data_IF_120313480499
#
_entry.id   IF_120313480499
#
_cell.length_a   1.000
_cell.length_b   1.000
_cell.length_c   1.000
_cell.angle_alpha   90.00
_cell.angle_beta   90.00
_cell.angle_gamma   90.00
#
_symmetry.space_group_name_H-M   'P 1'
#
loop_
_entity.id
_entity.type
_entity.pdbx_description
1 polymer ?
#
# COMPACT_ATOMS: atom_id res chain seq x y z
N UNK A 1 -3.44 16.24 -3.88
CA UNK A 1 -2.69 16.72 -5.35
C UNK A 1 -2.83 15.25 -5.67
N UNK A 2 -3.40 14.72 -7.44
CA UNK A 2 -3.07 13.65 -7.32
C UNK A 2 -1.82 13.45 -8.00
N UNK A 3 -1.15 12.36 -7.51
CA UNK A 3 0.32 11.87 -7.70
C UNK A 3 0.50 11.52 -8.82
N UNK A 4 1.65 11.88 -9.89
CA UNK A 4 1.71 11.58 -11.73
C UNK A 4 2.41 10.23 -11.49
N UNK A 5 2.35 9.33 -11.56
CA UNK A 5 2.77 8.04 -11.79
C UNK A 5 3.53 8.11 -13.32
N UNK A 6 4.78 7.54 -13.19
CA UNK A 6 5.64 6.63 -14.92
C UNK A 6 4.85 5.79 -15.26
N UNK A 7 4.31 5.50 -15.90
CA UNK A 7 3.92 4.50 -16.83
C UNK A 7 5.12 3.33 -16.93
N UNK A 8 6.30 3.92 -17.58
CA UNK A 8 7.21 2.51 -17.50
C UNK A 8 8.18 2.39 -16.84
N UNK A 9 8.10 3.16 -15.28
CA UNK A 9 8.82 2.66 -13.88
C UNK A 9 7.25 2.62 -13.25
N UNK A 10 6.57 2.38 -13.61
CA UNK A 10 5.45 1.98 -12.80
C UNK A 10 5.46 0.34 -11.79
N UNK A 11 5.88 -0.57 -12.99
CA UNK A 11 6.03 -1.73 -12.37
C UNK A 11 7.14 -2.13 -11.01
N UNK A 12 8.32 -1.24 -11.55
CA UNK A 12 9.52 -0.79 -10.99
C UNK A 12 9.45 -0.17 -9.52
N UNK A 13 8.15 0.70 -9.34
CA UNK A 13 8.23 1.05 -8.18
C UNK A 13 6.72 0.74 -7.27
N UNK A 14 5.91 -0.24 -7.98
CA UNK A 14 4.79 -1.50 -7.22
C UNK A 14 5.75 -1.94 -6.61
N UNK A 15 6.86 -2.72 -7.51
CA UNK A 15 7.21 -3.92 -6.68
C UNK A 15 8.04 -3.68 -5.12
N UNK A 16 8.50 -1.81 -5.11
CA UNK A 16 9.63 -1.38 -4.40
C UNK A 16 8.33 -1.00 -2.88
N UNK A 17 7.83 -0.91 -3.32
CA UNK A 17 5.82 -0.50 -2.74
C UNK A 17 5.84 -1.55 -1.87
N UNK A 18 5.29 -2.60 -2.70
CA UNK A 18 4.80 -3.63 -1.96
C UNK A 18 5.78 -4.52 -1.30
N UNK A 19 7.15 -3.81 -1.38
CA UNK A 19 8.16 -4.88 -0.37
C UNK A 19 8.27 -4.19 0.76
N UNK A 20 8.18 -2.62 0.76
CA UNK A 20 7.91 -1.73 1.96
C UNK A 20 7.36 -1.66 2.77
N UNK A 21 5.24 -2.11 1.88
CA UNK A 21 4.06 -2.77 2.92
C UNK A 21 4.61 -4.41 3.35
N UNK A 22 5.00 -5.03 3.15
CA UNK A 22 5.86 -6.45 3.61
C UNK A 22 6.85 -6.05 4.77
N UNK A 23 7.30 -5.50 4.50
CA UNK A 23 8.12 -4.54 5.78
C UNK A 23 7.43 -4.06 6.74
N UNK A 24 6.52 -3.17 6.60
CA UNK A 24 5.84 -2.25 7.51
C UNK A 24 4.52 -2.90 8.45
N UNK A 25 3.91 -3.99 7.63
CA UNK A 25 3.18 -4.95 7.95
C UNK A 25 3.91 -5.94 9.29
N UNK A 26 5.12 -6.66 8.57
CA UNK A 26 6.23 -7.24 9.38
C UNK A 26 6.64 -6.10 11.13
N UNK A 27 6.98 -5.35 10.98
CA UNK A 27 7.24 -4.22 11.94
C UNK A 27 5.91 -3.66 12.72
N UNK A 28 4.66 -3.90 12.00
CA UNK A 28 3.52 -3.69 12.72
C UNK A 28 2.78 -4.81 14.05
N UNK A 29 2.92 -5.75 13.46
CA UNK A 29 2.77 -7.29 13.62
C UNK A 29 3.71 -7.35 15.33
N UNK A 30 4.38 -6.60 15.28
CA UNK A 30 5.67 -6.65 16.39
C UNK A 30 5.15 -5.87 17.60
N UNK A 31 4.33 -4.94 17.31
CA UNK A 31 3.58 -3.65 18.22
C UNK A 31 2.93 -4.28 18.73
N UNK A 32 2.96 -3.99 20.40
CA UNK A 32 1.80 -4.47 20.96
C UNK A 32 0.72 -3.33 22.04
N UNK A 33 1.05 -1.89 21.49
CA UNK A 33 0.00 -0.89 21.99
C UNK A 33 0.31 -0.19 20.24
N UNK A 34 -0.64 1.44 20.48
CA UNK A 34 -1.52 1.88 19.31
C UNK A 34 -0.39 3.57 19.74
N UNK A 35 1.16 3.01 19.97
CA UNK A 35 1.89 3.99 19.74
C UNK A 35 1.53 4.86 18.65
N UNK A 36 2.27 5.91 18.69
CA UNK A 36 3.15 6.91 17.21
C UNK A 36 3.69 6.06 16.26
N UNK A 37 4.74 4.75 16.44
CA UNK A 37 5.42 4.09 15.43
C UNK A 37 4.15 3.20 14.89
N UNK A 38 2.91 2.39 16.21
CA UNK A 38 2.43 1.56 15.21
C UNK A 38 0.94 2.67 14.54
N UNK A 39 0.72 4.18 14.84
CA UNK A 39 -0.07 4.63 13.79
C UNK A 39 0.95 4.83 12.64
N UNK A 40 2.10 5.51 12.11
CA UNK A 40 2.92 5.81 10.98
C UNK A 40 2.96 4.04 10.54
N UNK A 41 3.18 3.36 10.79
CA UNK A 41 3.36 1.83 10.06
C UNK A 41 1.99 1.33 9.85
N UNK A 42 0.72 1.89 10.11
CA UNK A 42 -0.24 1.37 9.22
C UNK A 42 -1.01 2.60 8.91
N UNK A 43 -0.65 4.00 9.18
CA UNK A 43 -0.75 4.87 7.67
C UNK A 43 0.18 4.87 6.54
N UNK A 44 1.51 4.33 6.75
CA UNK A 44 2.06 4.09 5.98
C UNK A 44 1.67 2.89 5.07
N UNK A 45 1.32 1.61 5.56
CA UNK A 45 0.97 0.53 5.01
C UNK A 45 -0.52 1.28 4.04
N UNK A 46 -1.50 1.81 4.19
CA UNK A 46 -2.34 2.69 3.72
C UNK A 46 -1.95 3.72 2.71
N UNK A 47 -1.40 4.81 2.96
CA UNK A 47 -0.64 5.23 1.63
C UNK A 47 -0.08 4.64 1.07
N UNK A 48 1.06 3.63 1.27
CA UNK A 48 1.43 3.11 -0.02
C UNK A 48 0.40 2.02 -0.60
N UNK A 49 -0.17 1.31 -0.26
CA UNK A 49 -1.56 0.76 -0.69
C UNK A 49 -1.65 0.78 -1.65
N UNK A 50 -2.30 2.60 -1.50
CA UNK A 50 -3.17 3.64 -2.42
C UNK A 50 -1.83 4.31 -3.37
N UNK A 51 -0.75 3.99 -3.19
CA UNK A 51 0.36 4.49 -4.46
C UNK A 51 0.32 3.19 -5.03
N UNK A 52 0.56 2.10 -4.44
CA UNK A 52 0.45 0.53 -5.15
C UNK A 52 -0.93 0.51 -6.24
N UNK A 53 -1.98 1.10 -5.86
CA UNK A 53 -3.10 1.60 -7.24
C UNK A 53 -3.13 2.64 -8.01
N UNK A 54 -2.45 3.69 -7.67
CA UNK A 54 -2.04 4.54 -8.84
C UNK A 54 -0.97 4.03 -9.98
N UNK A 55 -0.12 3.17 -9.33
CA UNK A 55 0.99 2.38 -10.30
C UNK A 55 0.31 1.63 -11.14
N UNK A 56 -1.26 0.88 -10.86
CA UNK A 56 -1.92 -0.15 -11.72
C UNK A 56 -3.00 0.70 -12.75
N UNK A 57 -2.96 1.63 -12.43
CA UNK A 57 -4.13 2.83 -12.81
C UNK A 57 -2.99 3.45 -14.44
N UNK A 58 -1.95 3.71 -13.93
CA UNK A 58 -0.53 4.17 -14.81
C UNK A 58 -0.71 2.71 -15.95
N UNK A 59 -0.25 1.56 -15.55
CA UNK A 59 0.42 0.31 -16.27
C UNK A 59 -1.09 -0.13 -17.54
N UNK A 60 -2.57 0.02 -16.98
CA UNK A 60 -4.09 0.11 -17.45
C UNK A 60 -3.95 0.69 -18.50
N UNK A 61 -3.58 2.34 -18.17
CA UNK A 61 -3.71 3.23 -19.13
C UNK A 61 -3.01 3.31 -20.17
N UNK A 62 -1.48 3.02 -20.12
CA UNK A 62 -0.52 2.42 -20.84
C UNK A 62 -1.19 1.24 -21.91
N UNK A 63 -1.47 0.12 -21.43
CA UNK A 63 -2.02 -0.80 -22.58
C UNK A 63 -2.83 -0.70 -23.02
N UNK A 64 -4.07 0.31 -22.07
CA UNK A 64 -5.00 0.57 -22.99
C UNK A 64 -4.64 1.18 -24.37
N UNK A 65 -3.77 2.12 -24.06
CA UNK A 65 -3.17 3.02 -25.62
C UNK A 65 -2.84 2.08 -26.61
N UNK A 66 -1.96 1.14 -26.31
CA UNK A 66 -1.68 -0.21 -26.87
C UNK A 66 -2.54 -1.35 -27.28
N UNK A 67 -3.99 -0.38 -26.77
CA UNK A 67 -4.75 -1.77 -27.86
C UNK A 67 -4.90 -3.40 -26.74
N UNK A 68 -3.83 -3.08 -25.76
CA UNK A 68 -3.73 -4.43 -24.72
C UNK A 68 -4.81 -4.59 -23.59
N UNK A 69 -6.42 -4.57 -24.11
CA UNK A 69 -7.69 -4.58 -23.35
C UNK A 69 -7.97 -6.01 -22.69
N UNK A 70 -7.70 -6.96 -22.97
CA UNK A 70 -8.10 -8.03 -21.76
C UNK A 70 -6.67 -8.26 -20.85
N UNK A 71 -5.59 -7.88 -21.03
CA UNK A 71 -4.81 -7.42 -20.32
C UNK A 71 -5.04 -7.08 -19.10
N UNK A 72 -5.28 -5.86 -19.26
CA UNK A 72 -5.35 -4.40 -18.73
C UNK A 72 -6.24 -4.92 -17.69
N UNK A 73 -7.73 -5.46 -17.74
CA UNK A 73 -8.68 -5.64 -17.55
C UNK A 73 -8.58 -7.05 -16.81
N UNK A 74 -7.90 -8.18 -16.65
CA UNK A 74 -7.27 -9.09 -15.49
C UNK A 74 -6.65 -8.43 -14.72
N UNK A 75 -5.39 -6.98 -15.13
CA UNK A 75 -4.56 -6.98 -14.59
C UNK A 75 -5.61 -5.88 -12.93
N UNK A 76 -6.31 -5.17 -13.68
CA UNK A 76 -7.05 -3.87 -12.54
C UNK A 76 -8.12 -5.25 -11.71
N UNK A 77 -8.11 -6.38 -12.23
CA UNK A 77 -9.07 -7.53 -11.17
C UNK A 77 -8.30 -7.93 -10.46
N UNK A 78 -6.83 -8.19 -10.54
CA UNK A 78 -6.32 -8.46 -9.63
C UNK A 78 -5.91 -7.91 -8.34
N UNK A 79 -5.66 -6.57 -8.81
CA UNK A 79 -5.12 -5.33 -8.06
C UNK A 79 -6.57 -4.57 -7.24
N UNK A 80 -7.46 -4.99 -7.82
CA UNK A 80 -8.85 -3.79 -7.31
C UNK A 80 -9.00 -3.81 -5.74
N UNK A 81 -8.78 -5.11 -4.84
CA UNK A 81 -8.33 -4.81 -3.67
C UNK A 81 -7.36 -3.82 -2.84
N UNK A 82 -6.95 -3.02 -3.42
CA UNK A 82 -5.59 -2.05 -2.78
C UNK A 82 -6.34 -0.83 -2.78
N UNK A 83 -7.10 -0.28 -3.44
CA UNK A 83 -7.67 0.62 -3.25
C UNK A 83 -8.90 0.93 -2.05
N UNK A 84 -9.69 -0.89 -2.01
CA UNK A 84 -10.48 -0.79 -1.01
C UNK A 84 -9.77 -1.26 0.43
N UNK A 85 -8.73 -1.57 0.41
CA UNK A 85 -8.29 -2.07 1.72
C UNK A 85 -7.37 -0.68 2.27
N UNK A 86 -7.05 0.27 1.15
CA UNK A 86 -6.34 1.06 1.56
C UNK A 86 -6.86 2.00 2.26
N UNK A 87 -8.36 2.20 1.60
CA UNK A 87 -8.97 3.31 1.78
C UNK A 87 -9.95 2.68 3.22
N UNK A 88 -10.34 1.90 3.88
CA UNK A 88 -10.56 0.94 4.83
C UNK A 88 -9.84 0.90 5.87
N UNK A 89 -8.26 0.86 5.69
CA UNK A 89 -7.30 1.20 6.92
C UNK A 89 -7.14 2.45 6.94
N UNK A 90 -7.21 3.91 6.20
CA UNK A 90 -7.44 5.37 6.21
C UNK A 90 -8.30 5.58 7.44
N UNK A 91 -9.38 4.94 6.64
CA UNK A 91 -10.88 5.65 7.49
C UNK A 91 -10.65 4.65 9.44
N UNK A 92 -10.20 3.90 9.08
CA UNK A 92 -9.70 3.32 10.35
C UNK A 92 -9.34 4.08 11.59
N UNK A 93 -7.91 4.24 10.81
CA UNK A 93 -6.87 5.00 11.57
C UNK A 93 -7.28 6.36 11.79
N UNK A 94 -8.46 7.15 10.98
CA UNK A 94 -8.83 8.40 11.32
C UNK A 94 -9.71 8.26 12.56
N UNK A 95 -10.28 7.04 12.81
CA UNK A 95 -11.42 6.94 13.97
C UNK A 95 -10.96 6.39 14.99
N UNK A 96 -9.43 5.93 14.75
CA UNK A 96 -9.10 4.84 15.96
C UNK A 96 -9.74 3.81 16.04
N UNK A 97 -10.04 3.47 15.17
CA UNK A 97 -10.76 1.92 15.04
C UNK A 97 -9.55 0.60 14.93
N UNK A 98 -9.07 0.28 15.95
CA UNK A 98 -7.75 -0.49 15.83
C UNK A 98 -8.06 -1.89 15.64
N UNK A 99 -9.46 -2.30 16.12
CA UNK A 99 -9.85 -3.59 15.48
C UNK A 99 -9.92 -3.91 13.78
N UNK A 100 -10.64 -2.90 13.14
CA UNK A 100 -10.53 -2.52 11.73
C UNK A 100 -9.12 -2.52 11.55
N UNK A 101 -7.80 -1.81 12.19
CA UNK A 101 -6.91 -1.72 12.09
C UNK A 101 -5.98 -2.93 11.63
N UNK A 102 -6.37 -3.62 12.66
CA UNK A 102 -5.80 -5.12 12.81
C UNK A 102 -6.35 -6.19 11.78
N UNK A 103 -7.55 -6.25 11.78
CA UNK A 103 -8.25 -6.76 10.65
C UNK A 103 -7.76 -6.35 9.12
N UNK A 104 -8.14 -5.54 8.64
CA UNK A 104 -7.39 -4.98 7.46
C UNK A 104 -5.86 -5.17 6.96
N UNK A 105 -5.30 -4.89 8.04
CA UNK A 105 -3.19 -5.22 7.95
C UNK A 105 -3.22 -6.54 7.58
N UNK A 106 -4.22 -7.68 8.40
CA UNK A 106 -3.81 -8.96 8.14
C UNK A 106 -4.18 -9.63 6.72
N UNK A 107 -5.34 -8.53 6.26
CA UNK A 107 -5.56 -9.04 4.90
C UNK A 107 -5.34 -8.73 4.13
N UNK A 108 -4.38 -7.33 4.29
CA UNK A 108 -3.49 -7.46 3.22
C UNK A 108 -2.01 -7.73 3.49
N UNK A 109 -1.61 -8.37 4.51
CA UNK A 109 -0.57 -9.78 4.80
C UNK A 109 -0.80 -10.69 4.07
N UNK A 110 -1.98 -11.02 3.99
CA UNK A 110 -2.72 -12.37 3.11
C UNK A 110 -2.63 -12.20 1.42
N UNK A 111 -2.87 -11.01 0.90
CA UNK A 111 -2.74 -10.45 -0.59
C UNK A 111 -1.17 -10.79 -0.70
N UNK A 112 -0.18 -10.28 0.45
CA UNK A 112 1.16 -10.42 0.01
C UNK A 112 2.13 -11.54 0.66
N UNK A 113 1.43 -12.94 0.95
CA UNK A 113 1.89 -13.37 1.10
C UNK A 113 3.44 -14.39 0.36
N UNK A 114 3.11 -14.26 -1.05
CA UNK A 114 4.55 -14.53 -1.62
C UNK A 114 5.54 -13.66 -1.74
N UNK A 115 5.20 -12.95 -1.27
CA UNK A 115 6.69 -11.59 -1.19
C UNK A 115 7.71 -11.75 -0.13
N UNK A 116 8.51 -12.01 -0.36
CA UNK A 116 9.91 -12.12 0.62
C UNK A 116 10.56 -11.03 0.74
N UNK A 117 10.53 -10.23 1.97
CA UNK A 117 11.48 -9.29 2.16
C UNK A 117 12.71 -9.44 3.06
N UNK A 118 13.93 -9.70 2.84
CA UNK A 118 15.21 -10.03 3.84
C UNK A 118 15.06 -9.12 4.65
N UNK A 119 15.89 -9.96 5.99
CA UNK A 119 16.00 -9.02 7.28
C UNK A 119 17.00 -7.77 6.62
N UNK A 120 18.17 -8.29 6.09
CA UNK A 120 18.96 -7.36 5.40
C UNK A 120 18.52 -6.43 4.34
N UNK A 121 17.55 -6.11 4.54
CA UNK A 121 17.12 -5.39 3.13
C UNK A 121 17.79 -3.56 3.38
N UNK A 122 17.63 -2.75 1.98
CA UNK A 122 18.00 -1.27 1.73
C UNK A 122 16.79 -0.57 1.96
N UNK A 123 15.55 -0.96 2.57
CA UNK A 123 14.20 -0.30 2.27
C UNK A 123 14.34 1.14 3.47
N UNK A 124 14.71 0.79 4.44
CA UNK A 124 15.10 1.40 5.60
C UNK A 124 14.15 1.67 6.80
N UNK A 125 13.44 2.97 7.07
CA UNK A 125 12.36 3.22 7.77
C UNK A 125 11.37 4.37 7.00
N UNK A 126 10.31 3.86 5.72
CA UNK A 126 9.75 4.74 4.73
C UNK A 126 8.45 4.94 5.70
N UNK A 127 7.58 4.48 6.71
CA UNK A 127 6.80 4.74 7.23
C UNK A 127 7.37 6.34 8.76
N UNK A 128 8.13 6.86 8.35
CA UNK A 128 8.23 7.71 9.10
C UNK A 128 7.44 8.92 8.64
N UNK A 129 6.27 9.66 9.86
CA UNK A 129 5.64 10.50 9.44
C UNK A 129 4.64 10.58 8.50
N UNK A 130 4.16 9.24 8.24
CA UNK A 130 3.15 8.96 7.47
C UNK A 130 1.51 9.11 8.17
N UNK A 131 1.82 9.19 9.53
CA UNK A 131 0.87 9.03 10.15
C UNK A 131 0.24 10.88 9.95
N UNK A 132 1.25 11.90 10.03
CA UNK A 132 0.96 13.14 9.76
C UNK A 132 0.68 13.43 8.26
N UNK A 133 0.99 12.50 7.63
CA UNK A 133 0.45 12.83 6.26
C UNK A 133 -0.91 12.33 5.83
N UNK A 134 -1.11 11.68 6.50
CA UNK A 134 -2.65 11.06 6.60
C UNK A 134 -3.56 11.24 6.94
N UNK A 135 -3.21 12.17 8.01
CA UNK A 135 -4.16 13.39 8.62
C UNK A 135 -3.91 14.98 7.86
N UNK A 136 -3.09 15.09 7.23
CA UNK A 136 -3.12 16.09 6.18
C UNK A 136 -3.87 15.79 4.94
N UNK A 137 -4.00 14.91 4.43
CA UNK A 137 -4.64 14.26 3.08
C UNK A 137 -5.91 14.53 3.34
N UNK A 138 -6.45 15.66 2.71
CA UNK A 138 -8.09 15.82 2.79
C UNK A 138 -8.68 15.27 1.70
#
# INVERSE_FOLDING_TARGET
MSRVYNPDSAGKERNQLTRSIVLALRELMKQQGTDDLTRDLAAYVALALDDVNGTIEASVSAWEKRGYWVKADKFRLEWEWTSGYSRTLSEALKKEDWATVAMTSAKIAQKFNKITVPERNRLGTPWVGSWKRLMEAK
#
